data_IF_333394647184
#
_entry.id   IF_333394647184
#
_cell.length_a   1.000
_cell.length_b   1.000
_cell.length_c   1.000
_cell.angle_alpha   90.00
_cell.angle_beta   90.00
_cell.angle_gamma   90.00
#
_symmetry.space_group_name_H-M   'P 1'
#
loop_
_entity.id
_entity.type
_entity.pdbx_description
1 polymer ?
#
# COMPACT_ATOMS: atom_id res chain seq x y z
N UNK A 1 -33.07 -5.92 -11.67
CA UNK A 1 -31.57 -5.76 -11.45
C UNK A 1 -31.36 -7.00 -9.79
N UNK A 2 -30.96 -8.51 -10.28
CA UNK A 2 -30.99 -9.10 -9.06
C UNK A 2 -30.17 -9.34 -8.46
N UNK A 3 -30.17 -8.53 -6.87
CA UNK A 3 -28.66 -8.44 -5.99
C UNK A 3 -29.08 -10.46 -5.49
N UNK A 4 -27.97 -10.43 -6.12
CA UNK A 4 -28.20 -11.91 -5.11
C UNK A 4 -27.15 -11.23 -3.91
N UNK A 5 -27.53 -11.86 -2.54
CA UNK A 5 -27.13 -11.50 -1.16
C UNK A 5 -25.80 -11.93 -1.53
N UNK A 6 -24.52 -11.68 -1.46
CA UNK A 6 -23.07 -11.80 -0.58
C UNK A 6 -23.19 -12.21 -0.03
N UNK A 7 -23.17 -13.87 0.33
CA UNK A 7 -23.07 -14.62 1.05
C UNK A 7 -21.93 -15.54 0.91
N UNK A 8 -21.01 -16.10 2.20
CA UNK A 8 -20.06 -17.25 2.43
C UNK A 8 -20.83 -18.15 1.72
N UNK A 9 -19.94 -19.35 1.43
CA UNK A 9 -19.99 -20.73 1.25
C UNK A 9 -20.53 -21.18 2.45
N UNK A 10 -21.50 -22.16 2.94
CA UNK A 10 -22.38 -22.52 4.12
C UNK A 10 -21.02 -22.59 5.14
N UNK A 11 -20.80 -23.78 4.60
CA UNK A 11 -19.54 -23.93 5.91
C UNK A 11 -18.81 -22.80 6.48
N UNK A 12 -18.02 -21.97 4.98
CA UNK A 12 -17.25 -20.74 5.69
C UNK A 12 -18.14 -20.26 6.57
N UNK A 13 -19.49 -19.78 6.23
CA UNK A 13 -20.18 -18.76 7.42
C UNK A 13 -20.65 -19.27 8.65
N UNK A 14 -21.02 -21.00 8.78
CA UNK A 14 -21.17 -22.23 10.15
C UNK A 14 -19.74 -21.43 10.72
N UNK A 15 -19.13 -21.77 9.76
CA UNK A 15 -17.20 -21.76 10.76
C UNK A 15 -17.23 -20.09 11.75
N UNK A 16 -17.72 -19.21 10.88
CA UNK A 16 -17.35 -17.69 11.12
C UNK A 16 -18.60 -17.62 12.01
N UNK A 17 -19.55 -18.07 12.21
CA UNK A 17 -20.50 -18.10 13.57
C UNK A 17 -20.23 -18.54 14.43
N UNK A 18 -19.48 -19.96 14.87
CA UNK A 18 -19.35 -20.82 15.97
C UNK A 18 -17.86 -20.48 16.52
N UNK A 19 -16.80 -19.41 15.85
CA UNK A 19 -16.12 -19.36 16.03
C UNK A 19 -15.46 -17.64 16.09
N UNK A 20 -16.46 -16.93 16.32
CA UNK A 20 -16.24 -15.08 16.09
C UNK A 20 -15.08 -14.92 16.12
N UNK A 21 -14.08 -15.30 17.61
CA UNK A 21 -12.86 -14.91 17.95
C UNK A 21 -11.60 -14.94 16.49
N UNK A 22 -11.74 -15.96 15.76
CA UNK A 22 -11.06 -15.79 14.70
C UNK A 22 -11.02 -14.63 13.72
N UNK A 23 -12.47 -14.17 13.74
CA UNK A 23 -12.80 -13.01 12.56
C UNK A 23 -11.49 -11.76 12.28
N UNK A 24 -11.12 -11.45 13.56
CA UNK A 24 -10.06 -10.14 13.15
C UNK A 24 -8.98 -10.70 12.40
N UNK A 25 -8.39 -12.23 12.75
CA UNK A 25 -7.17 -12.63 12.47
C UNK A 25 -7.80 -12.51 10.73
N UNK A 26 -8.91 -13.70 10.23
CA UNK A 26 -8.97 -13.81 8.99
C UNK A 26 -9.29 -12.75 8.25
N UNK A 27 -9.71 -11.79 8.77
CA UNK A 27 -9.91 -9.74 7.99
C UNK A 27 -8.55 -9.66 8.07
N UNK A 28 -7.69 -9.77 8.63
CA UNK A 28 -6.32 -9.85 8.46
C UNK A 28 -5.23 -9.84 7.76
N UNK A 29 -5.61 -11.08 7.80
CA UNK A 29 -5.25 -12.15 6.46
C UNK A 29 -5.50 -11.85 5.19
N UNK A 30 -6.64 -11.43 4.87
CA UNK A 30 -7.62 -11.02 3.64
C UNK A 30 -6.86 -9.81 3.64
N UNK A 31 -6.73 -8.88 4.09
CA UNK A 31 -6.16 -7.77 3.82
C UNK A 31 -4.56 -7.40 3.58
N UNK A 32 -3.82 -7.87 4.37
CA UNK A 32 -2.34 -8.49 3.78
C UNK A 32 -2.18 -8.77 2.93
N UNK A 33 -3.20 -9.86 2.26
CA UNK A 33 -3.17 -10.59 0.66
C UNK A 33 -3.52 -9.59 0.14
N UNK A 34 -4.55 -8.57 -0.18
CA UNK A 34 -5.11 -7.90 -1.12
C UNK A 34 -4.35 -6.36 -1.33
N UNK A 35 -4.10 -5.98 -0.28
CA UNK A 35 -3.10 -4.52 0.21
C UNK A 35 -2.04 -4.44 0.18
N UNK A 36 -1.73 -2.96 0.28
CA UNK A 36 -0.08 -3.11 0.53
C UNK A 36 -0.28 -2.19 2.17
N UNK A 37 1.35 -2.53 3.09
CA UNK A 37 1.33 -2.41 4.13
C UNK A 37 1.17 -1.03 4.66
N UNK A 38 1.31 -0.03 3.81
CA UNK A 38 0.94 1.11 3.67
C UNK A 38 -0.73 1.97 3.64
N UNK A 39 -1.55 0.65 3.26
CA UNK A 39 -2.78 0.99 2.90
C UNK A 39 -3.98 -0.29 3.79
N UNK A 40 -3.14 -1.37 4.17
CA UNK A 40 -3.72 -2.20 5.11
C UNK A 40 -4.40 -2.19 6.62
N UNK A 41 -3.83 -1.02 7.37
CA UNK A 41 -4.54 -0.96 8.60
C UNK A 41 -6.07 0.21 8.38
N UNK A 42 -5.62 0.96 6.85
CA UNK A 42 -6.86 1.87 7.20
C UNK A 42 -7.88 1.13 6.55
N UNK A 43 -7.63 -0.09 5.95
CA UNK A 43 -8.60 -0.88 5.20
C UNK A 43 -9.57 -1.75 6.51
N UNK A 44 -8.69 -2.03 7.54
CA UNK A 44 -9.30 -2.69 8.77
C UNK A 44 -10.25 -1.78 9.78
N UNK A 45 -9.54 -0.74 9.74
CA UNK A 45 -9.82 0.92 10.28
C UNK A 45 -11.23 0.52 9.99
N UNK A 46 -11.87 1.01 8.43
CA UNK A 46 -12.94 1.05 7.67
C UNK A 46 -13.63 0.21 7.73
N UNK A 47 -13.19 -0.79 8.03
CA UNK A 47 -14.66 -2.03 8.62
C UNK A 47 -14.50 -2.68 9.45
N UNK A 48 -14.18 -1.56 10.85
CA UNK A 48 -14.56 -1.99 12.18
C UNK A 48 -13.58 -2.59 13.11
N UNK A 49 -12.19 -3.24 12.24
CA UNK A 49 -11.41 -4.06 12.67
C UNK A 49 -10.29 -2.90 13.34
N UNK A 50 -9.56 -3.55 14.42
CA UNK A 50 -8.81 -2.93 14.84
C UNK A 50 -7.08 -3.59 14.82
N UNK A 51 -6.30 -2.42 14.09
CA UNK A 51 -5.53 -2.62 13.04
C UNK A 51 -4.09 -3.76 13.60
N UNK A 52 -4.23 -3.08 15.05
CA UNK A 52 -2.86 -4.08 16.14
C UNK A 52 -3.49 -5.31 16.29
N UNK A 53 -4.71 -5.61 16.39
CA UNK A 53 -5.19 -7.16 16.56
C UNK A 53 -4.90 -8.20 15.49
N UNK A 54 -3.94 -9.29 16.13
CA UNK A 54 -3.81 -10.32 14.58
C UNK A 54 -2.49 -9.76 13.45
N UNK A 55 -1.99 -8.83 14.27
CA UNK A 55 -0.52 -8.13 13.87
C UNK A 55 0.26 -9.20 14.47
N UNK A 56 0.20 -10.39 14.23
CA UNK A 56 1.39 -11.46 14.50
C UNK A 56 2.39 -11.38 13.75
N UNK A 57 3.70 -11.06 14.47
CA UNK A 57 4.61 -11.10 13.88
C UNK A 57 5.27 -12.53 13.56
N UNK A 58 4.98 -12.79 11.91
CA UNK A 58 5.68 -13.66 11.29
C UNK A 58 5.61 -15.05 12.16
N UNK A 59 4.54 -15.72 12.68
CA UNK A 59 4.27 -16.93 12.97
C UNK A 59 2.83 -17.21 12.94
N UNK A 60 2.67 -17.63 11.56
CA UNK A 60 1.47 -18.92 11.34
C UNK A 60 2.00 -20.04 10.39
N UNK A 61 1.73 -20.87 10.59
CA UNK A 61 2.63 -22.20 9.89
C UNK A 61 2.17 -22.41 8.50
N UNK A 62 3.24 -23.18 7.64
CA UNK A 62 3.33 -22.89 6.40
C UNK A 62 2.41 -23.44 5.73
N UNK A 63 1.39 -22.99 5.06
CA UNK A 63 0.32 -22.92 4.27
C UNK A 63 1.34 -22.64 2.75
N UNK A 64 1.97 -23.97 1.58
CA UNK A 64 2.32 -23.65 0.87
C UNK A 64 2.21 -23.05 -0.03
N UNK A 65 1.86 -21.68 0.06
CA UNK A 65 1.98 -20.80 -1.22
C UNK A 65 3.27 -20.44 -1.12
N UNK A 66 3.98 -20.50 -2.23
CA UNK A 66 5.46 -19.83 -1.76
C UNK A 66 5.11 -18.04 -2.04
N UNK A 67 5.19 -17.47 -1.03
CA UNK A 67 5.32 -15.92 -0.30
C UNK A 67 5.99 -15.68 -1.34
N UNK A 68 5.94 -14.48 -2.62
CA UNK A 68 6.82 -14.08 -3.26
C UNK A 68 7.68 -13.49 -1.84
N UNK A 69 8.47 -13.45 -1.97
CA UNK A 69 9.61 -12.73 -1.47
C UNK A 69 10.09 -11.49 -1.80
N UNK A 70 9.51 -9.78 -0.62
CA UNK A 70 10.18 -8.79 -1.38
C UNK A 70 11.19 -9.03 -1.58
N UNK A 71 12.22 -8.69 -2.86
CA UNK A 71 13.31 -8.50 -3.01
C UNK A 71 14.57 -7.09 -1.96
N UNK A 72 15.35 -7.45 -1.56
CA UNK A 72 15.63 -6.20 -0.68
C UNK A 72 16.55 -5.50 -1.82
N UNK A 73 17.63 -6.16 -3.27
CA UNK A 73 18.20 -5.74 -3.56
C UNK A 73 17.43 -4.70 -4.88
N UNK A 74 16.63 -4.82 -5.25
CA UNK A 74 15.26 -4.33 -6.03
C UNK A 74 14.73 -3.01 -5.39
N UNK A 75 14.75 -3.11 -4.12
CA UNK A 75 14.51 -1.58 -2.99
C UNK A 75 15.83 -0.80 -3.18
N UNK A 76 16.99 -1.21 -2.56
CA UNK A 76 18.25 -0.44 -2.34
C UNK A 76 18.35 0.16 -4.21
N UNK A 77 18.04 -0.41 -5.57
CA UNK A 77 18.41 -0.51 -6.40
C UNK A 77 17.43 0.87 -7.24
N UNK A 78 15.92 0.46 -6.52
CA UNK A 78 15.07 1.40 -6.86
C UNK A 78 15.60 3.37 -6.42
N UNK A 79 16.11 3.03 -4.95
CA UNK A 79 16.15 4.35 -3.94
C UNK A 79 17.59 4.97 -5.33
N UNK A 80 18.38 3.93 -5.31
CA UNK A 80 19.39 4.58 -6.10
C UNK A 80 19.66 4.96 -7.35
N UNK A 81 18.77 4.37 -8.30
CA UNK A 81 18.13 4.95 -9.43
C UNK A 81 17.73 6.67 -9.73
N UNK A 82 16.71 7.09 -8.54
CA UNK A 82 16.51 7.77 -8.08
C UNK A 82 16.91 9.00 -7.36
N UNK A 83 18.26 8.61 -7.38
CA UNK A 83 19.29 9.59 -6.23
C UNK A 83 18.59 10.05 -4.74
N UNK A 84 17.90 8.59 -4.48
CA UNK A 84 17.59 8.74 -3.19
C UNK A 84 16.62 9.87 -2.82
N UNK A 85 15.70 10.38 -3.58
CA UNK A 85 14.65 11.32 -3.72
C UNK A 85 13.33 11.03 -4.36
N UNK A 86 12.52 11.69 -3.47
CA UNK A 86 10.67 11.81 -3.87
C UNK A 86 11.12 12.03 -4.87
N UNK A 87 10.27 11.29 -6.09
CA UNK A 87 10.01 11.25 -7.11
C UNK A 87 8.94 12.45 -7.68
N UNK A 88 7.70 12.57 -6.71
CA UNK A 88 6.67 13.49 -6.92
C UNK A 88 7.76 14.69 -6.22
N UNK A 89 8.12 15.05 -4.66
CA UNK A 89 8.57 16.39 -4.29
C UNK A 89 9.79 16.80 -4.31
N UNK A 90 10.58 15.47 -4.74
CA UNK A 90 11.94 16.09 -4.73
C UNK A 90 12.78 16.24 -2.92
N UNK A 91 11.64 15.44 -2.04
CA UNK A 91 12.39 15.68 -0.99
C UNK A 91 13.40 14.18 -0.24
N UNK A 92 14.55 14.40 -0.21
CA UNK A 92 15.67 13.96 -0.39
C UNK A 92 16.89 13.55 1.18
N UNK A 93 16.05 13.85 2.38
CA UNK A 93 16.65 14.30 3.37
C UNK A 93 17.35 12.77 3.91
N UNK A 94 18.49 13.52 4.19
CA UNK A 94 19.13 12.15 4.78
C UNK A 94 20.29 12.13 6.58
N UNK A 95 19.80 11.25 7.28
CA UNK A 95 20.69 11.20 8.48
C UNK A 95 21.66 10.26 8.54
N UNK A 96 22.99 11.03 9.04
CA UNK A 96 24.68 10.01 8.84
C UNK A 96 24.47 9.25 7.48
N UNK A 97 24.02 10.16 6.39
CA UNK A 97 24.35 9.29 5.17
C UNK A 97 23.32 8.48 4.31
N UNK A 98 21.99 8.13 5.47
CA UNK A 98 21.08 6.86 5.39
C UNK A 98 19.78 8.04 4.82
N UNK A 99 18.72 7.73 4.02
CA UNK A 99 17.75 8.35 3.26
C UNK A 99 16.84 8.68 4.40
N UNK A 100 15.88 9.71 4.82
CA UNK A 100 15.22 9.21 5.94
C UNK A 100 13.57 9.28 5.47
N UNK A 101 13.13 8.28 5.44
CA UNK A 101 11.65 8.49 5.14
C UNK A 101 11.54 8.26 3.44
N UNK A 102 12.15 7.70 2.42
CA UNK A 102 12.41 7.50 1.56
C UNK A 102 12.53 6.15 1.47
N UNK A 103 10.83 5.47 0.15
CA UNK A 103 10.80 4.22 0.17
C UNK A 103 10.78 3.80 -1.29
N UNK A 104 10.89 2.70 -1.29
CA UNK A 104 10.80 2.18 -2.98
C UNK A 104 9.39 1.63 -3.08
N UNK A 105 8.53 2.41 -3.80
CA UNK A 105 6.82 2.24 -3.86
C UNK A 105 6.96 1.61 -5.16
N UNK A 106 6.31 0.46 -5.24
CA UNK A 106 5.55 -0.59 -6.49
C UNK A 106 4.37 0.31 -7.31
N UNK A 107 4.23 0.30 -8.49
CA UNK A 107 2.88 0.98 -9.48
C UNK A 107 2.35 0.05 -9.06
N UNK A 108 1.99 -1.10 -9.72
CA UNK A 108 1.53 -2.41 -9.60
C UNK A 108 1.59 -3.04 -8.19
N UNK A 109 0.92 -2.94 -7.32
CA UNK A 109 1.23 -3.66 -6.13
C UNK A 109 1.98 -5.12 -6.23
N UNK A 110 2.84 -5.27 -5.58
CA UNK A 110 3.06 -6.37 -4.95
C UNK A 110 1.97 -7.77 -4.69
N UNK A 111 1.47 -7.61 -4.01
CA UNK A 111 0.26 -8.43 -3.48
C UNK A 111 -0.75 -8.59 -4.73
N UNK A 112 -0.73 -7.84 -6.06
CA UNK A 112 -1.47 -7.98 -7.08
C UNK A 112 -0.69 -8.62 -7.74
N UNK A 113 0.61 -9.46 -7.99
CA UNK A 113 1.61 -9.56 -9.11
C UNK A 113 2.56 -8.61 -9.56
N UNK A 114 2.33 -7.31 -8.92
CA UNK A 114 3.18 -6.76 -9.09
C UNK A 114 4.83 -6.83 -9.58
N UNK A 115 5.72 -6.87 -10.50
CA UNK A 115 6.76 -7.62 -10.75
C UNK A 115 7.53 -6.02 -10.31
N UNK A 116 8.92 -6.90 -9.46
CA UNK A 116 9.97 -6.55 -8.82
C UNK A 116 11.14 -5.65 -9.89
N UNK A 117 10.66 -4.92 -11.06
CA UNK A 117 11.17 -4.61 -11.97
C UNK A 117 11.71 -3.20 -12.04
N UNK A 118 12.16 -2.71 -12.43
CA UNK A 118 12.77 -1.33 -12.72
C UNK A 118 11.53 -0.44 -13.39
N UNK A 119 10.83 -0.54 -13.93
CA UNK A 119 10.20 0.36 -14.70
C UNK A 119 8.36 -0.11 -14.02
N UNK A 120 8.61 -0.56 -13.08
CA UNK A 120 7.39 -0.89 -11.63
C UNK A 120 7.76 -0.34 -10.54
N UNK A 121 8.78 0.40 -10.07
CA UNK A 121 9.09 1.22 -8.94
C UNK A 121 9.27 2.52 -9.27
N UNK A 122 9.25 3.15 -7.96
CA UNK A 122 9.08 4.45 -7.67
C UNK A 122 10.11 4.63 -6.25
N UNK A 123 11.18 5.75 -6.04
CA UNK A 123 11.60 5.96 -4.68
C UNK A 123 10.25 7.21 -4.41
N UNK A 124 9.53 6.93 -3.37
CA UNK A 124 9.04 8.23 -2.64
C UNK A 124 9.21 7.73 -1.78
N UNK A 125 8.97 9.33 -0.75
CA UNK A 125 8.14 10.04 0.49
C UNK A 125 7.29 8.89 1.32
N UNK A 126 7.59 9.10 2.62
CA UNK A 126 6.49 7.82 3.23
C UNK A 126 4.93 8.75 2.86
N UNK A 127 4.95 10.22 3.01
CA UNK A 127 3.54 10.86 2.87
C UNK A 127 3.29 10.59 0.94
N UNK A 128 4.27 10.91 0.29
CA UNK A 128 3.77 10.48 -1.29
C UNK A 128 3.36 9.21 -1.53
N UNK A 129 4.26 8.04 -0.35
CA UNK A 129 3.84 6.85 -0.84
C UNK A 129 2.53 6.84 -0.70
N UNK A 130 2.01 6.68 0.87
CA UNK A 130 0.56 6.77 1.21
C UNK A 130 -0.37 7.21 0.60
N UNK A 131 -0.09 8.86 -0.04
CA UNK A 131 -1.16 8.87 -0.93
C UNK A 131 -0.73 8.50 -2.46
N UNK A 132 -0.09 7.78 -2.75
CA UNK A 132 0.13 7.35 -4.27
C UNK A 132 -1.14 5.35 -3.93
N UNK A 133 -0.47 4.86 -2.85
CA UNK A 133 -0.88 3.44 -2.27
C UNK A 133 -2.74 4.25 -2.60
N UNK A 134 -2.97 5.24 -1.64
CA UNK A 134 -4.52 5.42 -1.43
C UNK A 134 -5.27 5.92 -2.82
N UNK A 135 -4.47 6.00 -3.81
CA UNK A 135 -5.05 6.41 -4.95
C UNK A 135 -5.19 8.31 -4.93
N UNK A 136 -4.54 8.76 -4.53
CA UNK A 136 -4.72 10.59 -4.15
C UNK A 136 -3.74 10.95 -5.29
N UNK A 137 -2.75 10.22 -5.61
CA UNK A 137 -1.33 10.55 -6.66
C UNK A 137 -1.45 9.04 -7.08
N UNK A 138 -1.26 9.84 -8.84
CA UNK A 138 -1.26 8.81 -9.34
C UNK A 138 -0.45 9.49 -10.75
N UNK A 139 -0.17 8.10 -11.76
CA UNK A 139 0.22 8.85 -13.49
C UNK A 139 -0.56 8.63 -14.03
N UNK A 140 -0.65 9.18 -15.04
CA UNK A 140 -1.53 8.75 -16.70
C UNK A 140 -0.77 8.44 -17.38
N UNK A 141 -1.30 8.23 -18.82
CA UNK A 141 -0.84 7.50 -19.86
C UNK A 141 0.58 8.12 -19.83
N UNK A 142 0.68 9.09 -20.13
CA UNK A 142 2.05 10.18 -20.66
C UNK A 142 3.33 10.14 -19.11
N UNK A 143 2.91 9.48 -18.25
CA UNK A 143 3.46 9.93 -17.12
C UNK A 143 3.96 10.78 -16.01
N UNK A 144 2.34 11.70 -16.64
CA UNK A 144 2.26 12.74 -16.05
C UNK A 144 1.63 12.65 -14.48
N UNK A 145 1.72 13.59 -13.26
CA UNK A 145 1.40 13.23 -12.13
C UNK A 145 0.00 13.92 -12.09
N UNK A 146 -0.74 12.71 -11.58
CA UNK A 146 -2.59 13.26 -11.34
C UNK A 146 -2.89 13.25 -10.11
N UNK A 147 -3.35 13.93 -9.68
CA UNK A 147 -4.00 14.51 -8.21
C UNK A 147 -5.82 14.22 -8.42
N UNK A 148 -6.15 13.22 -7.61
CA UNK A 148 -7.49 12.72 -7.30
C UNK A 148 -8.52 13.87 -6.83
N UNK A 149 -9.27 14.21 -7.73
CA UNK A 149 -10.46 15.14 -7.10
C UNK A 149 -10.86 14.75 -6.13
N UNK A 150 -11.16 13.29 -5.25
CA UNK A 150 -11.64 13.32 -4.14
C UNK A 150 -10.67 13.78 -2.86
N UNK A 151 -9.55 14.49 -3.13
CA UNK A 151 -8.31 14.56 -2.27
C UNK A 151 -8.85 16.14 -2.01
N UNK A 152 -8.76 16.73 -0.19
CA UNK A 152 -9.25 17.66 -0.06
C UNK A 152 -8.43 18.69 0.91
N UNK A 153 -7.71 19.35 0.84
CA UNK A 153 -6.70 20.68 1.64
C UNK A 153 -7.00 21.52 2.47
N UNK A 154 -6.71 22.04 3.40
CA UNK A 154 -7.11 23.35 4.01
C UNK A 154 -5.79 24.35 4.06
N UNK A 155 -4.93 23.62 4.38
CA UNK A 155 -3.28 24.45 4.52
C UNK A 155 -2.58 24.20 3.82
N UNK A 156 -1.18 25.33 3.97
CA UNK A 156 -0.57 25.51 2.60
C UNK A 156 0.49 24.44 2.35
N UNK A 157 0.84 23.78 3.22
CA UNK A 157 1.31 22.53 3.41
C UNK A 157 0.75 21.47 2.60
N UNK A 158 -0.73 21.15 2.80
CA UNK A 158 -1.19 19.97 2.42
C UNK A 158 -1.87 20.53 0.71
N UNK A 159 -2.33 21.74 0.77
CA UNK A 159 -2.51 22.18 -0.62
C UNK A 159 -1.36 22.00 -1.60
N UNK A 160 -0.01 21.78 -1.08
CA UNK A 160 0.51 21.32 -2.07
C UNK A 160 1.04 20.28 -2.92
N UNK A 161 0.03 19.54 -2.70
CA UNK A 161 0.03 18.32 -3.09
C UNK A 161 -0.49 18.60 -4.74
N UNK A 162 -1.67 19.43 -4.46
CA UNK A 162 -2.57 19.74 -5.86
C UNK A 162 -1.74 20.56 -7.24
N UNK A 163 -0.36 21.20 -6.74
CA UNK A 163 0.88 21.59 -7.51
C UNK A 163 1.42 20.78 -8.18
N UNK A 164 1.09 19.72 -7.76
CA UNK A 164 2.15 18.42 -8.32
C UNK A 164 1.40 17.88 -9.46
N UNK A 165 -0.05 18.16 -9.66
CA UNK A 165 -1.07 17.77 -10.94
C UNK A 165 -0.05 18.44 -12.05
N UNK A 166 0.18 17.44 -13.01
CA UNK A 166 0.70 17.27 -14.38
C UNK A 166 1.67 17.72 -14.60
N UNK A 167 2.84 17.77 -13.41
CA UNK A 167 4.04 17.63 -13.42
C UNK A 167 4.57 16.24 -14.00
N UNK A 168 5.71 16.05 -14.44
CA UNK A 168 6.42 14.83 -15.04
C UNK A 168 6.78 13.80 -13.85
#
# INVERSE_FOLDING_TARGET
MRASPGQFESALEELLRREPARVPAIARGLVDSHFPPTVAGDVLLAVGFDPEVGAVTKASEPTAVVERRRDASWRAAILEARDRQCTFCGFDGQAGGVPIGIEAAHVRWFALDGPDSMGNGMALCMLHHKLFDRGVLGLDGDLAIVVSQRFSARTPHGRAVYDLHGRP
#
